data_IF_027835578209
#
_entry.id   IF_027835578209
#
_cell.length_a   1.000
_cell.length_b   1.000
_cell.length_c   1.000
_cell.angle_alpha   90.00
_cell.angle_beta   90.00
_cell.angle_gamma   90.00
#
_symmetry.space_group_name_H-M   'P 1'
#
loop_
_entity.id
_entity.type
_entity.pdbx_description
1 polymer ?
#
# COMPACT_ATOMS: atom_id res chain seq x y z
N UNK A 1 -9.52 10.56 8.39
CA UNK A 1 -9.51 9.99 7.25
C UNK A 1 -8.40 10.07 6.47
N UNK A 2 -7.83 8.71 6.11
CA UNK A 2 -6.46 8.42 5.39
C UNK A 2 -6.27 8.92 4.01
N UNK A 3 -5.59 9.52 3.37
CA UNK A 3 -5.56 10.42 2.48
C UNK A 3 -5.49 9.38 1.23
N UNK A 4 -6.00 9.62 -0.18
CA UNK A 4 -6.04 8.51 -1.29
C UNK A 4 -4.91 9.38 -2.63
N UNK A 5 -4.48 10.66 -2.48
CA UNK A 5 -4.11 11.53 -3.09
C UNK A 5 -2.34 10.80 -3.34
N UNK A 6 -2.56 10.82 -4.87
CA UNK A 6 -1.26 10.68 -5.32
C UNK A 6 0.36 12.22 -4.63
N UNK A 7 -0.59 13.26 -4.24
CA UNK A 7 0.23 14.15 -4.39
C UNK A 7 1.06 14.16 -3.11
N UNK A 8 0.27 13.38 -2.14
CA UNK A 8 0.79 13.28 -0.37
C UNK A 8 1.85 12.04 -0.53
N UNK A 9 2.18 11.51 -1.52
CA UNK A 9 2.97 10.18 -1.72
C UNK A 9 4.47 10.69 -2.59
N UNK A 10 5.39 9.85 -2.08
CA UNK A 10 6.81 9.97 -2.41
C UNK A 10 5.98 9.98 -3.61
N UNK A 11 7.80 11.23 -4.46
CA UNK A 11 7.98 10.94 -6.13
C UNK A 11 8.13 9.44 -6.53
N UNK A 12 9.12 8.74 -6.25
CA UNK A 12 9.76 7.62 -6.39
C UNK A 12 8.37 6.95 -6.38
N UNK A 13 7.37 6.43 -5.52
CA UNK A 13 6.57 5.53 -5.60
C UNK A 13 5.51 6.22 -6.23
N UNK A 14 5.12 7.54 -6.66
CA UNK A 14 4.09 7.90 -7.77
C UNK A 14 4.43 7.12 -8.95
N UNK A 15 5.74 7.58 -9.56
CA UNK A 15 6.08 7.24 -10.91
C UNK A 15 6.23 5.62 -10.62
N UNK A 16 6.60 4.76 -9.81
CA UNK A 16 6.22 3.23 -9.77
C UNK A 16 4.94 2.88 -10.17
N UNK A 17 3.81 3.54 -9.32
CA UNK A 17 2.59 3.33 -9.28
C UNK A 17 2.36 3.28 -10.81
N UNK A 18 2.37 4.49 -10.85
CA UNK A 18 1.55 4.99 -12.61
C UNK A 18 1.95 3.87 -13.55
N UNK A 19 3.81 4.15 -13.77
CA UNK A 19 3.88 2.59 -14.60
C UNK A 19 3.54 1.43 -14.14
N UNK A 20 3.40 0.85 -13.25
CA UNK A 20 2.88 -0.41 -12.67
C UNK A 20 1.90 -0.40 -13.52
N UNK A 21 0.91 0.28 -13.13
CA UNK A 21 -0.64 0.43 -13.32
C UNK A 21 -0.35 -0.04 -14.86
N UNK A 22 0.54 0.98 -15.65
CA UNK A 22 0.05 0.58 -17.12
C UNK A 22 0.80 -0.79 -17.42
N UNK A 23 1.41 -1.19 -16.91
CA UNK A 23 1.90 -2.85 -17.44
C UNK A 23 0.93 -3.35 -17.23
N UNK A 24 0.39 -3.03 -15.92
CA UNK A 24 -0.74 -4.05 -15.36
C UNK A 24 -2.04 -4.40 -16.45
N UNK A 25 -2.70 -3.01 -16.51
CA UNK A 25 -3.42 -3.07 -17.68
C UNK A 25 -3.15 -3.33 -18.79
N UNK A 26 -1.98 -3.86 -19.44
CA UNK A 26 -1.40 -4.24 -20.56
C UNK A 26 -1.51 -5.37 -20.62
N UNK A 27 -0.62 -5.72 -19.45
CA UNK A 27 -1.03 -7.71 -19.50
C UNK A 27 -1.94 -8.10 -19.34
N UNK A 28 -2.87 -7.28 -18.28
CA UNK A 28 -4.16 -8.00 -17.95
C UNK A 28 -5.13 -7.31 -17.88
N UNK A 29 -5.78 -6.93 -19.28
CA UNK A 29 -6.88 -6.09 -19.50
C UNK A 29 -8.29 -6.83 -19.24
N UNK A 30 -8.21 -8.02 -19.03
CA UNK A 30 -9.97 -8.32 -18.69
C UNK A 30 -9.91 -8.72 -17.22
N UNK A 31 -8.73 -8.68 -16.40
CA UNK A 31 -9.07 -8.57 -14.55
C UNK A 31 -9.43 -7.29 -14.52
N UNK A 32 -8.93 -7.82 -12.83
CA UNK A 32 -9.36 -6.14 -11.77
C UNK A 32 -8.57 -5.40 -11.82
N UNK A 33 -8.62 -4.58 -11.65
CA UNK A 33 -7.26 -3.52 -11.86
C UNK A 33 -7.45 -2.45 -10.63
N UNK A 34 -5.86 -2.70 -10.27
CA UNK A 34 -5.84 -1.55 -9.39
C UNK A 34 -5.87 -0.18 -8.89
N UNK A 35 -6.18 0.22 -7.52
CA UNK A 35 -6.43 1.85 -7.81
C UNK A 35 -5.66 1.68 -6.02
N UNK A 36 -5.64 3.19 -6.06
CA UNK A 36 -4.87 3.80 -4.54
C UNK A 36 -6.10 3.84 -3.62
N UNK A 37 -5.83 3.11 -2.57
CA UNK A 37 -6.80 2.93 -0.99
C UNK A 37 -6.09 4.15 0.03
N UNK A 38 -4.90 4.28 0.47
CA UNK A 38 -4.54 5.06 0.87
C UNK A 38 -3.23 5.57 0.67
N UNK A 39 -2.49 6.89 1.38
CA UNK A 39 -1.21 7.22 0.27
C UNK A 39 -0.75 8.09 2.08
N UNK A 40 -1.29 8.85 2.70
CA UNK A 40 -0.97 9.28 4.01
C UNK A 40 -2.10 8.73 5.19
N UNK A 41 -1.94 8.93 6.60
CA UNK A 41 -2.33 8.54 7.17
C UNK A 41 -1.86 8.83 8.27
N UNK A 42 -2.56 9.66 9.35
CA UNK A 42 -1.97 10.90 10.33
C UNK A 42 -2.15 9.69 11.71
N UNK A 43 -0.88 10.21 12.17
CA UNK A 43 -1.00 9.71 13.94
C UNK A 43 -1.97 9.46 14.34
N UNK A 44 -2.65 10.10 14.50
CA UNK A 44 -4.00 9.86 15.57
C UNK A 44 -5.04 8.78 14.70
N UNK A 45 -4.83 8.37 13.52
CA UNK A 45 -5.40 6.92 12.41
C UNK A 45 -4.89 5.64 13.11
N UNK A 46 -3.38 6.31 13.10
CA UNK A 46 -2.49 5.33 13.16
C UNK A 46 -2.60 4.47 14.59
N UNK A 47 -2.52 5.30 15.17
CA UNK A 47 -2.66 5.11 17.04
C UNK A 47 -4.43 4.59 17.02
N UNK A 48 -5.16 4.34 16.13
CA UNK A 48 -6.30 4.13 16.40
C UNK A 48 -6.70 2.42 15.55
N UNK A 49 -5.95 2.33 14.67
CA UNK A 49 -5.15 0.92 14.00
C UNK A 49 -4.59 0.04 14.95
N UNK A 50 -3.45 0.58 15.53
CA UNK A 50 -2.53 -0.32 16.40
C UNK A 50 -3.50 -1.05 17.73
N UNK A 51 -4.63 0.08 17.73
CA UNK A 51 -5.56 -0.35 19.22
C UNK A 51 -6.59 -1.51 19.05
N UNK A 52 -6.60 -1.66 17.64
CA UNK A 52 -7.34 -2.97 17.41
C UNK A 52 -6.52 -4.35 17.88
N UNK A 53 -6.94 -5.36 18.42
CA UNK A 53 -6.46 -6.92 19.26
C UNK A 53 -5.84 -6.19 20.79
N UNK A 54 -5.66 -5.04 21.05
CA UNK A 54 -5.26 -4.23 22.02
C UNK A 54 -5.95 -3.90 23.46
N UNK A 55 -6.56 -2.87 22.94
CA UNK A 55 -7.32 -2.06 23.76
C UNK A 55 -8.83 -1.73 23.23
N UNK A 56 -8.99 -1.98 22.04
CA UNK A 56 -9.53 -2.40 20.95
C UNK A 56 -10.49 -3.78 20.72
N UNK A 57 -12.01 -4.31 20.79
CA UNK A 57 -11.63 -5.51 20.09
C UNK A 57 -11.43 -5.60 18.68
N UNK A 58 -11.29 -7.05 18.20
CA UNK A 58 -10.87 -7.11 16.78
C UNK A 58 -9.73 -7.94 16.81
N UNK A 59 -8.81 -7.95 15.80
CA UNK A 59 -7.26 -8.84 15.53
C UNK A 59 -6.46 -7.81 15.51
N UNK A 60 -5.15 -7.92 15.67
CA UNK A 60 -4.18 -7.00 15.43
C UNK A 60 -4.14 -6.71 13.68
N UNK A 61 -4.03 -5.36 13.35
CA UNK A 61 -3.77 -4.96 11.90
C UNK A 61 -2.94 -4.43 11.53
N UNK A 62 -1.67 -4.07 12.63
CA UNK A 62 -0.39 -3.32 12.38
C UNK A 62 0.07 -3.24 13.89
N UNK A 63 1.61 -3.54 13.66
CA UNK A 63 2.62 -3.59 14.66
C UNK A 63 3.17 -2.02 15.01
N UNK A 64 2.57 -0.99 14.23
CA UNK A 64 3.13 0.49 13.82
C UNK A 64 1.94 1.25 14.93
N UNK A 65 2.37 2.20 15.90
CA UNK A 65 1.92 2.97 16.77
C UNK A 65 2.43 4.45 15.74
N UNK A 66 1.93 5.78 16.23
CA UNK A 66 2.10 6.63 15.56
C UNK A 66 3.17 6.96 15.24
N UNK A 67 3.89 7.27 14.29
CA UNK A 67 5.40 7.68 13.61
C UNK A 67 5.86 6.13 13.19
N UNK A 68 5.53 5.36 13.48
CA UNK A 68 6.18 4.08 12.88
C UNK A 68 5.85 3.62 12.00
N UNK A 69 5.01 4.10 11.15
CA UNK A 69 4.50 3.52 9.55
C UNK A 69 4.91 4.66 8.92
N UNK A 70 4.88 3.97 7.90
CA UNK A 70 5.34 4.75 6.39
C UNK A 70 4.43 5.62 5.98
N UNK A 71 3.37 5.34 6.02
CA UNK A 71 2.28 5.93 6.23
C UNK A 71 1.93 7.70 7.00
N UNK A 72 2.85 7.61 7.63
CA UNK A 72 2.46 8.62 9.01
C UNK A 72 3.61 9.44 8.31
N UNK A 73 3.59 9.85 6.99
CA UNK A 73 4.81 11.33 6.64
C UNK A 73 4.35 11.78 5.68
N UNK A 74 4.45 12.95 5.31
CA UNK A 74 3.81 13.49 4.26
C UNK A 74 4.97 14.21 3.12
N UNK A 75 5.26 13.89 2.04
CA UNK A 75 4.80 12.78 0.96
C UNK A 75 5.10 11.23 2.23
N UNK A 76 4.15 10.67 1.72
CA UNK A 76 4.36 8.97 2.30
C UNK A 76 5.29 8.35 1.62
N UNK A 77 6.46 7.37 2.69
CA UNK A 77 6.44 6.27 1.96
C UNK A 77 5.96 4.61 1.69
N UNK A 78 4.58 5.46 1.96
CA UNK A 78 4.23 3.72 1.70
C UNK A 78 2.42 4.14 0.88
N UNK A 79 1.90 3.34 0.50
CA UNK A 79 0.82 3.13 -0.87
C UNK A 79 -0.32 1.89 -0.19
N UNK A 80 -1.20 2.09 -0.15
CA UNK A 80 -1.95 0.39 -0.34
C UNK A 80 -2.47 0.88 -1.64
N UNK A 81 -3.25 -0.67 -1.85
CA UNK A 81 -3.97 -0.19 -3.12
C UNK A 81 -4.94 -1.35 -3.25
N UNK A 82 -6.15 -1.66 -3.42
CA UNK A 82 -7.29 -2.51 -3.89
C UNK A 82 -7.46 -2.43 -5.12
N UNK A 83 -8.40 -3.77 -5.76
CA UNK A 83 -8.55 -4.04 -7.39
C UNK A 83 -10.09 -4.41 -7.27
N UNK A 84 -10.39 -3.74 -8.56
CA UNK A 84 -11.77 -3.27 -9.00
C UNK A 84 -12.18 -3.79 -10.10
N UNK A 85 -13.32 -4.94 -10.28
CA UNK A 85 -13.13 -5.70 -11.09
C UNK A 85 -14.86 -5.38 -11.63
N UNK A 86 -15.31 -6.03 -12.30
CA UNK A 86 -17.07 -5.83 -13.83
C UNK A 86 -17.55 -5.67 -12.72
N UNK A 87 -18.56 -4.69 -12.51
CA UNK A 87 -19.50 -4.22 -11.46
C UNK A 87 -18.76 -3.51 -10.78
N UNK A 88 -17.98 -2.84 -10.36
CA UNK A 88 -17.16 -1.93 -9.47
C UNK A 88 -17.00 -2.88 -8.11
N UNK A 89 -16.92 -4.12 -8.70
CA UNK A 89 -16.69 -5.01 -7.30
C UNK A 89 -15.47 -5.00 -6.77
N UNK A 90 -14.82 -5.26 -5.27
CA UNK A 90 -13.50 -5.62 -4.83
C UNK A 90 -13.02 -6.92 -4.96
N UNK A 91 -12.19 -7.11 -5.32
CA UNK A 91 -11.34 -8.45 -5.77
C UNK A 91 -10.45 -8.23 -5.11
N UNK A 92 -10.16 -8.99 -4.08
CA UNK A 92 -9.20 -9.81 -3.19
C UNK A 92 -8.63 -10.51 -3.45
N UNK A 93 -7.96 -11.25 -4.48
CA UNK A 93 -7.74 -12.13 -5.16
C UNK A 93 -5.91 -12.34 -4.30
N UNK A 94 -5.53 -12.62 -3.66
CA UNK A 94 -4.03 -12.85 -3.88
C UNK A 94 -2.86 -13.25 -4.64
N UNK A 95 -3.79 -13.62 -6.33
CA UNK A 95 -2.86 -13.39 -7.22
C UNK A 95 -2.69 -12.64 -7.55
N UNK A 96 -3.85 -11.34 -7.99
CA UNK A 96 -3.45 -10.18 -8.59
C UNK A 96 -2.61 -9.24 -7.63
N UNK A 97 -2.76 -9.03 -6.09
CA UNK A 97 -1.67 -8.18 -5.63
C UNK A 97 0.07 -8.99 -6.01
N UNK A 98 0.13 -10.27 -6.06
CA UNK A 98 1.72 -11.13 -6.42
C UNK A 98 1.62 -10.61 -7.47
N UNK A 99 0.80 -10.41 -8.34
CA UNK A 99 1.49 -9.92 -10.07
C UNK A 99 1.43 -8.70 -9.77
N UNK A 100 0.88 -7.69 -9.65
CA UNK A 100 1.23 -6.24 -9.18
C UNK A 100 2.72 -6.02 -8.97
N UNK A 101 2.61 -6.65 -7.38
CA UNK A 101 4.04 -6.46 -6.45
C UNK A 101 5.01 -7.21 -7.81
N UNK A 102 5.20 -8.11 -8.51
CA UNK A 102 6.49 -8.54 -9.29
C UNK A 102 6.50 -7.49 -10.35
N UNK A 103 5.43 -7.04 -11.14
CA UNK A 103 5.53 -5.73 -12.14
C UNK A 103 6.21 -4.76 -11.68
N UNK A 104 5.63 -3.62 -10.29
CA UNK A 104 6.20 -3.00 -9.66
C UNK A 104 7.67 -2.88 -8.87
N UNK A 105 7.90 -4.27 -8.73
CA UNK A 105 9.47 -4.69 -8.27
C UNK A 105 10.32 -4.72 -9.52
N UNK A 106 9.56 -4.97 -10.52
CA UNK A 106 10.62 -4.90 -11.61
C UNK A 106 10.75 -3.21 -12.23
N UNK A 107 10.11 -2.66 -12.08
CA UNK A 107 10.18 -1.10 -12.70
C UNK A 107 10.94 -0.51 -11.44
N UNK A 108 10.78 -0.56 -10.74
CA UNK A 108 11.52 -0.09 -9.16
C UNK A 108 11.51 -0.76 -8.06
N UNK A 109 12.84 -1.30 -7.93
CA UNK A 109 13.44 -2.15 -7.03
C UNK A 109 13.35 -1.93 -5.47
N UNK A 110 13.27 -0.36 -5.44
CA UNK A 110 13.37 0.10 -3.91
C UNK A 110 11.92 -0.33 -3.42
N UNK A 111 11.06 -0.66 -4.29
CA UNK A 111 9.78 -0.49 -3.77
C UNK A 111 9.12 -2.24 -3.59
N UNK A 112 8.78 -2.36 -2.00
CA UNK A 112 8.49 -3.97 -1.47
C UNK A 112 7.25 -3.85 -0.94
N UNK A 113 6.79 -5.01 -1.37
CA UNK A 113 5.16 -5.83 -1.29
C UNK A 113 5.17 -5.78 0.50
N UNK A 114 3.85 -5.66 1.22
CA UNK A 114 3.40 -6.65 2.21
C UNK A 114 3.27 -7.33 2.69
N UNK A 115 3.22 -8.69 1.25
CA UNK A 115 2.71 -9.60 1.10
C UNK A 115 3.66 -10.56 1.29
N UNK A 116 5.03 -10.24 1.46
CA UNK A 116 6.47 -10.80 1.41
C UNK A 116 6.79 -10.96 3.40
N UNK A 117 6.15 -10.31 3.81
CA UNK A 117 6.37 -9.62 5.47
C UNK A 117 5.98 -10.64 6.07
N UNK A 118 6.94 -11.00 6.57
CA UNK A 118 6.67 -12.76 8.00
C UNK A 118 6.21 -11.97 8.84
N UNK A 119 6.09 -10.96 9.67
CA UNK A 119 5.35 -10.64 10.45
C UNK A 119 3.91 -9.98 10.18
N UNK A 120 2.74 -10.17 10.79
CA UNK A 120 1.27 -9.50 9.35
C UNK A 120 1.55 -9.26 7.90
N UNK A 121 1.50 -10.41 7.28
CA UNK A 121 1.69 -10.04 5.64
C UNK A 121 0.57 -9.36 5.21
N UNK A 122 0.65 -8.27 4.98
CA UNK A 122 -0.24 -7.25 4.08
C UNK A 122 -0.21 -7.18 2.44
N UNK A 123 -0.86 -7.83 2.08
CA UNK A 123 -0.69 -7.79 0.32
C UNK A 123 -1.22 -6.13 -0.09
N UNK A 124 -1.89 -5.88 0.26
CA UNK A 124 -2.61 -4.44 -0.34
C UNK A 124 -1.22 -3.16 -0.13
N UNK A 125 -0.42 -3.27 0.78
CA UNK A 125 0.48 -2.53 0.92
C UNK A 125 2.30 -2.75 0.57
N UNK A 126 2.62 -1.17 0.03
CA UNK A 126 3.90 -1.04 -1.00
C UNK A 126 4.48 -0.38 -0.24
N UNK A 127 6.04 -0.09 -0.05
CA UNK A 127 6.65 0.79 0.74
C UNK A 127 8.00 0.91 0.10
N UNK A 128 8.49 1.98 0.14
CA UNK A 128 9.82 1.98 -0.08
C UNK A 128 11.25 1.33 0.93
N UNK A 129 11.76 0.72 0.39
CA UNK A 129 13.05 -0.34 0.80
C UNK A 129 13.70 0.70 2.05
N UNK A 130 13.93 0.39 3.29
CA UNK A 130 14.15 1.84 4.68
C UNK A 130 13.97 2.95 4.27
N UNK A 131 12.78 2.92 4.40
CA UNK A 131 11.55 3.99 3.66
C UNK A 131 12.05 5.41 4.78
N UNK A 132 12.90 4.72 6.43
CA UNK A 132 12.98 5.92 7.05
C UNK A 132 14.24 7.05 6.56
N UNK A 133 14.92 6.75 5.53
CA UNK A 133 15.77 7.52 4.28
C UNK A 133 14.97 8.32 4.14
N UNK A 134 13.40 8.36 3.64
CA UNK A 134 12.94 8.97 3.02
C UNK A 134 12.01 9.64 3.16
N UNK A 135 11.67 10.38 4.79
CA UNK A 135 10.55 10.76 5.97
C UNK A 135 11.61 11.69 6.62
N UNK A 136 10.54 12.76 7.02
CA UNK A 136 11.44 13.50 8.09
C UNK A 136 10.68 13.56 9.36
#
# INVERSE_FOLDING_TARGET
MASRSLTDLNEILVDAYNKACAEYLSLYPDKSQPFITCTYRSNDEQNALYAYGRTRMGNKVTNAQAGQSPHNYKPSAAFDIAFIGLGKKLDWSKNNFRLFADIIAKIQPLVVCGIDFKSLPDAPHFELKDWRKYVK
#
